data_IF_230538835357
#
_entry.id   IF_230538835357
#
_cell.length_a   1.000
_cell.length_b   1.000
_cell.length_c   1.000
_cell.angle_alpha   90.00
_cell.angle_beta   90.00
_cell.angle_gamma   90.00
#
_symmetry.space_group_name_H-M   'P 1'
#
loop_
_entity.id
_entity.type
_entity.pdbx_description
1 polymer ?
#
# COMPACT_ATOMS: atom_id res chain seq x y z
N UNK A 1 -57.22 29.14 18.19
CA UNK A 1 -55.52 29.87 18.80
C UNK A 1 -54.31 28.47 18.74
N UNK A 2 -54.98 27.13 19.17
CA UNK A 2 -54.15 25.91 19.35
C UNK A 2 -53.32 26.00 17.89
N UNK A 3 -53.91 25.85 16.92
CA UNK A 3 -53.13 25.65 15.10
C UNK A 3 -52.14 26.87 15.20
N UNK A 4 -52.16 27.93 15.68
CA UNK A 4 -50.82 28.95 15.29
C UNK A 4 -50.27 28.19 15.89
N UNK A 5 -50.33 28.46 17.47
CA UNK A 5 -48.83 27.67 18.06
C UNK A 5 -48.17 26.86 17.34
N UNK A 6 -48.73 25.81 17.30
CA UNK A 6 -48.62 23.92 16.63
C UNK A 6 -47.36 24.75 15.43
N UNK A 7 -47.57 26.17 14.76
CA UNK A 7 -47.34 25.79 13.39
C UNK A 7 -46.22 27.38 13.31
N UNK A 8 -46.28 27.56 14.76
CA UNK A 8 -44.87 28.46 14.73
C UNK A 8 -43.93 27.56 15.51
N UNK A 9 -44.15 26.80 16.51
CA UNK A 9 -43.23 25.78 16.92
C UNK A 9 -42.36 24.94 15.96
N UNK A 10 -43.47 24.46 14.89
CA UNK A 10 -42.59 23.36 13.45
C UNK A 10 -41.50 24.54 13.04
N UNK A 11 -41.99 25.79 13.06
CA UNK A 11 -41.30 27.03 11.67
C UNK A 11 -40.20 26.83 12.28
N UNK A 12 -40.20 26.97 14.19
CA UNK A 12 -38.79 27.26 14.56
C UNK A 12 -37.95 26.27 14.26
N UNK A 13 -37.87 24.82 14.42
CA UNK A 13 -37.82 23.39 14.78
C UNK A 13 -37.30 23.71 13.04
N UNK A 14 -37.86 23.80 12.00
CA UNK A 14 -37.22 23.67 10.85
C UNK A 14 -36.48 24.70 10.80
N UNK A 15 -36.21 25.96 11.19
CA UNK A 15 -35.16 26.97 10.91
C UNK A 15 -34.14 26.51 11.39
N UNK A 16 -34.10 25.85 12.99
CA UNK A 16 -33.14 25.50 14.14
C UNK A 16 -32.45 23.92 13.13
N UNK A 17 -32.97 23.26 12.52
CA UNK A 17 -32.24 22.29 11.11
C UNK A 17 -32.07 22.94 10.39
N UNK A 18 -32.23 23.86 9.86
CA UNK A 18 -31.21 24.38 8.69
C UNK A 18 -30.09 25.13 9.52
N UNK A 19 -30.04 25.83 10.37
CA UNK A 19 -29.17 26.32 10.67
C UNK A 19 -27.73 25.18 11.05
N UNK A 20 -28.31 24.30 11.82
CA UNK A 20 -27.72 23.35 12.56
C UNK A 20 -26.77 22.51 10.84
N UNK A 21 -28.03 22.72 9.56
CA UNK A 21 -27.18 22.21 8.48
C UNK A 21 -26.10 22.53 7.72
N UNK A 22 -26.62 24.44 8.24
CA UNK A 22 -25.69 25.22 7.28
C UNK A 22 -24.63 25.27 8.22
N UNK A 23 -24.50 26.01 9.72
CA UNK A 23 -22.98 25.40 10.57
C UNK A 23 -22.76 24.16 10.45
N UNK A 24 -22.95 23.20 10.53
CA UNK A 24 -21.98 21.14 9.86
C UNK A 24 -21.76 21.81 8.72
N UNK A 25 -20.30 22.05 9.12
CA UNK A 25 -18.94 22.05 7.82
C UNK A 25 -19.25 20.42 7.67
N UNK A 26 -19.56 19.77 6.01
CA UNK A 26 -18.57 18.62 6.18
C UNK A 26 -17.15 18.37 6.63
N UNK A 27 -16.63 17.20 7.46
CA UNK A 27 -16.02 17.02 7.51
C UNK A 27 -14.88 17.47 6.53
N UNK A 28 -13.67 18.07 6.65
CA UNK A 28 -12.54 18.17 6.05
C UNK A 28 -11.91 17.07 6.02
N UNK A 29 -11.96 15.93 5.33
CA UNK A 29 -10.58 14.90 5.68
C UNK A 29 -9.61 15.26 4.23
N UNK A 30 -8.88 15.92 5.12
CA UNK A 30 -7.47 16.39 4.51
C UNK A 30 -6.93 14.39 3.47
N UNK A 31 -6.81 15.08 2.39
CA UNK A 31 -6.10 13.47 2.02
C UNK A 31 -4.38 13.71 1.66
N UNK A 32 -3.78 13.04 1.49
CA UNK A 32 -2.12 13.45 1.56
C UNK A 32 -2.24 14.52 0.42
N UNK A 33 -2.61 14.96 -0.23
CA UNK A 33 -2.21 16.00 -1.50
C UNK A 33 -2.70 17.29 -0.61
N UNK A 34 -3.75 17.34 -0.18
CA UNK A 34 -3.70 18.50 0.62
C UNK A 34 -2.34 18.67 1.70
N UNK A 35 -1.75 18.02 2.31
CA UNK A 35 -0.82 18.14 3.10
C UNK A 35 0.50 19.49 2.27
N UNK A 36 0.63 20.45 2.78
CA UNK A 36 1.80 21.38 2.45
C UNK A 36 3.17 20.76 2.92
N UNK A 37 3.22 19.98 2.19
CA UNK A 37 4.63 19.73 2.24
C UNK A 37 5.81 20.20 2.48
N UNK A 38 5.66 21.45 2.07
CA UNK A 38 6.67 22.93 2.37
C UNK A 38 6.70 23.10 3.64
N UNK A 39 6.18 22.89 4.63
CA UNK A 39 5.94 23.49 5.64
C UNK A 39 6.66 22.70 7.02
N UNK A 40 6.98 21.31 6.21
CA UNK A 40 8.29 20.24 7.00
C UNK A 40 9.45 21.15 6.65
N UNK A 41 10.05 20.74 7.92
CA UNK A 41 11.44 21.19 8.39
C UNK A 41 12.64 20.65 7.50
N UNK A 42 13.08 21.34 6.42
CA UNK A 42 13.82 21.04 5.59
C UNK A 42 14.72 20.01 6.14
N UNK A 43 14.87 18.22 5.93
CA UNK A 43 16.02 17.26 5.97
C UNK A 43 16.51 16.97 5.16
N UNK A 44 17.81 17.22 5.52
CA UNK A 44 19.11 17.08 4.53
C UNK A 44 18.97 15.41 4.03
N UNK A 45 19.29 15.12 2.77
CA UNK A 45 19.04 13.88 2.31
C UNK A 45 20.36 12.93 2.42
N UNK A 46 21.31 13.07 3.36
CA UNK A 46 22.68 12.76 3.94
C UNK A 46 22.34 11.87 4.91
N UNK A 47 21.58 11.50 5.46
CA UNK A 47 20.90 11.18 6.61
C UNK A 47 20.25 9.49 5.92
N UNK A 48 20.50 9.28 5.20
CA UNK A 48 19.86 7.77 4.60
C UNK A 48 20.25 6.45 5.08
N UNK A 49 22.01 6.38 5.16
CA UNK A 49 22.41 5.69 5.41
C UNK A 49 22.63 4.98 6.54
N UNK A 50 22.19 5.78 8.16
CA UNK A 50 22.53 5.46 9.48
C UNK A 50 21.92 5.63 10.84
N UNK A 51 20.27 5.67 10.72
CA UNK A 51 19.33 5.90 11.54
C UNK A 51 18.89 4.81 11.54
N UNK A 52 19.56 3.75 12.88
CA UNK A 52 18.60 2.59 13.34
C UNK A 52 17.76 2.73 13.92
N UNK A 53 16.95 4.07 13.88
CA UNK A 53 15.68 4.08 14.70
C UNK A 53 14.16 3.54 14.77
N UNK A 54 14.32 3.33 13.02
CA UNK A 54 12.92 3.01 12.31
C UNK A 54 13.19 1.61 11.55
N UNK A 55 13.89 0.24 11.91
CA UNK A 55 13.46 -0.78 11.81
C UNK A 55 12.47 -1.58 11.99
N UNK A 56 11.62 -1.07 13.66
CA UNK A 56 10.83 -1.79 13.83
C UNK A 56 8.90 -1.22 13.69
N UNK A 57 8.01 -2.02 13.09
CA UNK A 57 7.28 -1.51 13.18
C UNK A 57 6.34 -2.14 14.68
N UNK A 58 4.97 -1.38 14.98
CA UNK A 58 4.43 -1.97 16.17
C UNK A 58 3.70 -3.01 15.97
N UNK A 59 3.06 -2.77 14.69
CA UNK A 59 2.07 -3.40 14.07
C UNK A 59 1.78 -4.65 13.60
N UNK A 60 1.23 -6.03 14.43
CA UNK A 60 1.22 -7.32 14.03
C UNK A 60 1.00 -8.16 12.74
N UNK A 61 0.67 -6.87 11.62
CA UNK A 61 0.48 -7.46 10.42
C UNK A 61 -1.03 -7.94 10.71
N UNK A 62 -1.19 -9.01 9.73
CA UNK A 62 -2.44 -9.63 9.40
C UNK A 62 -2.87 -10.76 10.84
N UNK A 63 -2.15 -10.83 11.84
CA UNK A 63 -2.25 -11.96 12.47
C UNK A 63 -2.96 -11.66 13.55
N UNK A 64 -3.66 -10.31 13.80
CA UNK A 64 -4.56 -9.84 14.46
C UNK A 64 -5.99 -8.88 13.74
N UNK A 65 -7.00 -9.36 14.30
CA UNK A 65 -8.13 -8.66 13.49
C UNK A 65 -8.20 -7.26 14.44
N UNK A 66 -7.62 -6.00 13.66
CA UNK A 66 -7.57 -5.13 14.45
C UNK A 66 -9.05 -4.22 15.18
N UNK A 67 -9.24 -4.38 16.17
CA UNK A 67 -10.61 -3.69 16.74
C UNK A 67 -11.73 -2.95 15.81
N UNK A 68 -12.36 -2.90 15.27
CA UNK A 68 -13.70 -2.09 14.96
C UNK A 68 -13.53 -1.22 15.41
N UNK A 69 -12.66 0.04 15.07
CA UNK A 69 -12.35 1.46 15.74
C UNK A 69 -11.17 0.94 16.44
N UNK A 70 -10.07 2.00 16.40
CA UNK A 70 -8.86 2.44 16.93
C UNK A 70 -9.60 2.80 18.23
N UNK A 71 -8.86 2.55 19.47
CA UNK A 71 -9.57 3.53 20.55
C UNK A 71 -9.18 4.92 20.63
N UNK A 72 -9.76 5.75 20.82
CA UNK A 72 -9.31 7.19 20.74
C UNK A 72 -8.76 7.43 22.37
N UNK A 73 -7.62 8.02 22.06
CA UNK A 73 -6.65 7.69 20.75
C UNK A 73 -5.75 6.62 20.21
N UNK A 74 -5.51 6.55 19.65
CA UNK A 74 -4.63 5.41 19.28
C UNK A 74 -3.85 5.27 19.64
N UNK A 75 -4.03 4.32 20.35
CA UNK A 75 -2.95 3.99 21.70
C UNK A 75 -1.28 3.47 20.86
N UNK A 76 -0.33 3.70 21.52
CA UNK A 76 1.15 2.97 21.08
C UNK A 76 1.49 1.83 20.92
N UNK A 77 1.30 1.54 19.53
CA UNK A 77 1.46 0.14 19.30
C UNK A 77 2.50 -0.66 20.09
N UNK A 78 2.69 -1.54 20.41
CA UNK A 78 3.61 -2.44 21.20
C UNK A 78 4.59 -2.58 19.80
N UNK A 79 6.06 -2.38 20.08
CA UNK A 79 7.24 -2.73 19.35
C UNK A 79 7.27 -3.72 19.11
N UNK A 80 7.62 -4.49 17.83
CA UNK A 80 7.84 -5.72 18.01
C UNK A 80 9.59 -5.96 18.20
N UNK A 81 9.77 -6.39 18.13
CA UNK A 81 11.49 -6.63 18.79
C UNK A 81 12.01 -7.07 17.01
N UNK A 82 11.04 -7.75 15.93
CA UNK A 82 11.89 -8.07 14.69
C UNK A 82 12.27 -6.78 13.49
N UNK A 83 13.42 -6.88 13.20
CA UNK A 83 13.62 -5.24 12.63
C UNK A 83 13.33 -6.18 10.99
N UNK A 84 12.46 -4.86 10.53
CA UNK A 84 11.95 -5.21 9.16
C UNK A 84 12.92 -4.69 8.33
N UNK A 85 13.37 -5.44 7.48
CA UNK A 85 14.45 -6.28 6.70
C UNK A 85 13.22 -5.63 4.96
N UNK A 86 14.45 -5.74 3.82
CA UNK A 86 13.99 -5.59 2.69
C UNK A 86 13.00 -6.79 2.11
N UNK A 87 13.44 -7.93 3.27
CA UNK A 87 12.93 -9.21 3.25
C UNK A 87 11.36 -9.04 3.72
N UNK A 88 11.22 -8.09 4.15
CA UNK A 88 8.98 -7.93 4.38
C UNK A 88 8.80 -7.33 4.10
N UNK A 89 9.41 -6.03 2.97
CA UNK A 89 9.00 -5.54 1.74
C UNK A 89 8.64 -6.63 0.28
N UNK A 90 9.83 -7.35 0.30
CA UNK A 90 9.89 -8.56 -0.54
C UNK A 90 9.60 -9.79 0.10
N UNK A 91 8.37 -10.94 -0.15
CA UNK A 91 8.90 -12.18 -0.27
C UNK A 91 9.56 -12.80 -0.53
N UNK A 92 11.19 -12.62 -0.12
CA UNK A 92 11.82 -13.34 -0.63
C UNK A 92 11.75 -14.96 -0.28
N UNK A 93 12.03 -15.83 -1.25
CA UNK A 93 11.89 -17.68 -0.93
C UNK A 93 12.66 -17.58 0.71
N UNK A 94 11.72 -17.21 2.05
CA UNK A 94 12.64 -17.75 3.21
C UNK A 94 12.72 -19.55 2.77
N UNK A 95 14.00 -19.77 2.31
CA UNK A 95 14.71 -21.17 2.11
C UNK A 95 14.38 -21.32 3.57
N UNK A 96 12.83 -22.10 3.97
CA UNK A 96 13.03 -22.38 5.10
C UNK A 96 14.40 -23.28 6.20
N UNK A 97 15.14 -22.91 6.75
CA UNK A 97 16.55 -23.45 7.03
C UNK A 97 15.51 -23.99 7.63
N UNK A 98 15.36 -25.61 7.74
CA UNK A 98 14.81 -26.44 8.71
C UNK A 98 15.48 -25.95 10.34
N UNK A 99 14.93 -25.59 11.44
CA UNK A 99 15.01 -25.80 12.71
C UNK A 99 15.25 -26.73 12.85
N UNK A 100 16.20 -27.53 13.14
CA UNK A 100 16.77 -28.60 13.11
C UNK A 100 16.73 -28.87 15.22
N UNK A 101 15.95 -29.73 15.58
CA UNK A 101 15.88 -29.57 17.55
C UNK A 101 17.54 -30.27 17.64
N UNK A 102 17.86 -29.26 18.71
CA UNK A 102 18.77 -29.95 18.91
C UNK A 102 19.67 -31.38 19.56
N UNK A 103 20.65 -31.85 19.29
CA UNK A 103 20.87 -33.39 19.18
C UNK A 103 21.36 -33.79 20.15
N UNK A 104 20.32 -34.77 20.25
CA UNK A 104 20.41 -35.84 21.57
C UNK A 104 20.69 -37.01 21.19
N UNK A 105 21.85 -37.07 21.19
CA UNK A 105 23.29 -38.29 21.52
C UNK A 105 22.71 -39.69 21.57
N UNK A 106 22.72 -40.63 21.04
CA UNK A 106 23.11 -41.85 21.36
C UNK A 106 23.08 -43.41 20.01
N UNK A 107 24.33 -43.50 19.61
CA UNK A 107 25.23 -44.63 19.59
C UNK A 107 24.35 -45.87 18.27
N UNK A 108 25.28 -46.36 17.90
CA UNK A 108 24.68 -47.09 16.40
C UNK A 108 24.46 -48.14 16.14
N UNK A 109 24.07 -48.51 15.14
CA UNK A 109 24.33 -50.18 14.71
C UNK A 109 24.27 -50.15 13.22
N UNK A 110 25.17 -51.30 12.53
CA UNK A 110 25.66 -51.35 11.12
C UNK A 110 24.50 -51.99 10.01
N UNK A 111 25.36 -52.36 9.03
CA UNK A 111 24.75 -52.16 8.14
C UNK A 111 23.90 -53.41 7.39
N UNK A 112 23.30 -53.16 6.15
CA UNK A 112 22.99 -54.13 4.99
C UNK A 112 22.67 -53.77 3.75
N UNK A 113 23.30 -54.36 2.49
CA UNK A 113 23.10 -54.22 1.22
C UNK A 113 22.44 -54.10 0.47
N UNK A 114 22.24 -54.09 -0.95
CA UNK A 114 22.04 -54.59 -1.84
C UNK A 114 20.31 -54.43 -2.46
N UNK A 115 19.53 -54.14 -3.69
CA UNK A 115 20.13 -54.36 -5.18
C UNK A 115 19.53 -53.44 -5.52
N UNK A 116 20.14 -53.29 -7.18
CA UNK A 116 19.70 -52.89 -8.17
C UNK A 116 18.67 -53.25 -9.21
N UNK A 117 17.83 -52.61 -9.61
CA UNK A 117 17.64 -52.92 -11.55
C UNK A 117 16.11 -53.62 -12.04
N UNK A 118 16.13 -53.54 -13.23
CA UNK A 118 14.84 -52.41 -13.87
C UNK A 118 13.81 -53.37 -14.23
N UNK A 119 13.05 -52.46 -14.88
CA UNK A 119 12.02 -52.73 -15.85
C UNK A 119 11.42 -51.23 -16.63
N UNK A 120 11.29 -51.84 -18.14
CA UNK A 120 11.00 -50.78 -19.15
C UNK A 120 9.35 -50.53 -19.43
N UNK A 121 9.18 -49.44 -19.65
CA UNK A 121 8.12 -49.02 -20.56
C UNK A 121 6.82 -48.86 -21.23
N UNK A 122 5.80 -48.65 -21.58
CA UNK A 122 5.96 -47.69 -22.68
C UNK A 122 5.05 -46.33 -23.01
N UNK A 123 5.80 -45.30 -23.78
CA UNK A 123 5.74 -44.20 -24.20
C UNK A 123 3.98 -44.30 -25.00
N UNK A 124 3.27 -43.26 -24.56
CA UNK A 124 3.14 -42.43 -26.00
C UNK A 124 2.70 -40.81 -26.10
N UNK A 125 2.54 -39.50 -26.13
CA UNK A 125 2.94 -39.29 -27.37
C UNK A 125 3.04 -37.52 -26.71
N UNK A 126 3.94 -36.77 -27.76
CA UNK A 126 3.98 -35.58 -27.28
C UNK A 126 3.51 -34.62 -28.71
N UNK A 127 2.79 -33.78 -27.85
CA UNK A 127 2.55 -32.97 -28.19
C UNK A 127 3.26 -31.52 -28.33
N UNK A 128 3.84 -31.06 -29.69
CA UNK A 128 4.95 -30.03 -30.12
C UNK A 128 4.63 -29.05 -29.46
N UNK A 129 5.58 -28.34 -28.83
CA UNK A 129 6.08 -26.72 -28.69
C UNK A 129 5.34 -25.59 -29.36
N UNK A 130 4.52 -24.77 -29.25
CA UNK A 130 4.85 -23.58 -29.29
C UNK A 130 5.76 -22.67 -28.03
N UNK A 131 7.24 -23.20 -29.04
CA UNK A 131 8.03 -22.11 -28.21
C UNK A 131 7.87 -20.73 -28.68
N UNK A 132 6.75 -19.95 -28.07
CA UNK A 132 7.37 -18.07 -28.52
C UNK A 132 7.94 -17.89 -27.64
N UNK A 133 9.04 -17.31 -28.12
CA UNK A 133 9.93 -16.84 -27.24
C UNK A 133 9.96 -15.61 -26.33
N UNK A 134 9.73 -15.27 -24.95
CA UNK A 134 10.09 -13.75 -24.38
C UNK A 134 11.45 -14.79 -23.94
N UNK A 135 12.25 -14.06 -24.69
CA UNK A 135 13.84 -13.60 -24.58
C UNK A 135 13.78 -12.06 -24.69
N UNK A 136 13.36 -11.28 -23.41
CA UNK A 136 13.92 -10.44 -23.19
C UNK A 136 13.54 -9.95 -21.09
N UNK A 137 14.01 -9.95 -20.76
CA UNK A 137 15.76 -9.21 -20.67
C UNK A 137 16.01 -9.41 -19.11
N UNK A 138 16.97 -10.32 -19.06
CA UNK A 138 17.45 -10.89 -18.06
C UNK A 138 18.78 -9.88 -17.00
N UNK A 139 18.96 -8.20 -18.05
CA UNK A 139 19.92 -7.44 -17.70
C UNK A 139 18.82 -5.94 -16.64
N UNK A 140 17.92 -5.92 -16.78
CA UNK A 140 17.36 -4.65 -16.73
C UNK A 140 17.78 -4.61 -15.12
N UNK A 141 18.61 -3.32 -14.91
CA UNK A 141 18.74 -3.31 -13.45
C UNK A 141 18.48 -2.69 -12.47
N UNK A 142 18.03 -3.33 -10.93
CA UNK A 142 17.26 -3.19 -9.96
C UNK A 142 17.76 -1.32 -9.49
N UNK A 143 16.58 -0.87 -9.50
CA UNK A 143 16.24 0.50 -8.96
C UNK A 143 17.35 0.06 -7.12
N UNK A 144 17.73 1.33 -7.20
CA UNK A 144 18.15 1.35 -5.70
C UNK A 144 17.06 1.42 -4.86
N UNK A 145 17.10 1.04 -3.24
CA UNK A 145 16.16 1.12 -2.83
C UNK A 145 16.28 1.22 -1.44
N UNK A 146 15.70 1.81 -0.68
CA UNK A 146 15.54 2.27 0.90
C UNK A 146 14.45 2.08 1.85
N UNK A 147 15.11 2.46 2.72
CA UNK A 147 13.68 2.07 3.85
C UNK A 147 13.40 3.06 4.81
N UNK A 148 12.29 3.96 4.90
CA UNK A 148 12.73 5.06 5.84
C UNK A 148 10.84 4.79 6.66
N UNK A 149 10.84 4.28 7.32
CA UNK A 149 9.58 4.05 7.62
C UNK A 149 8.57 5.13 8.22
N UNK A 150 7.62 5.07 7.72
CA UNK A 150 6.28 6.16 8.34
C UNK A 150 6.35 5.78 10.37
N UNK A 151 5.99 6.81 10.54
CA UNK A 151 5.45 6.77 11.98
C UNK A 151 4.21 5.88 12.69
N UNK A 152 4.22 5.17 13.26
CA UNK A 152 2.95 3.78 13.20
C UNK A 152 1.94 4.87 13.65
N UNK A 153 1.71 5.97 13.72
CA UNK A 153 0.77 6.84 13.78
C UNK A 153 -0.05 6.91 12.37
N UNK A 154 0.56 7.03 10.99
CA UNK A 154 0.42 7.42 9.86
C UNK A 154 0.10 6.19 8.96
N UNK A 155 -0.07 4.82 9.67
CA UNK A 155 -0.67 3.76 9.08
C UNK A 155 -1.23 2.78 10.15
N UNK A 156 -2.11 1.63 9.31
CA UNK A 156 -2.41 0.80 10.29
C UNK A 156 -2.85 -0.98 9.95
N UNK A 157 -3.42 -1.54 9.95
CA UNK A 157 -3.77 -2.57 9.94
C UNK A 157 -4.96 -2.85 8.96
N UNK A 158 -5.22 -4.13 8.36
CA UNK A 158 -5.74 -3.99 7.16
C UNK A 158 -7.30 -4.77 7.91
N UNK A 159 -8.27 -4.10 7.62
CA UNK A 159 -9.11 -4.72 7.95
C UNK A 159 -10.08 -6.05 7.26
N UNK A 160 -9.96 -7.17 8.06
CA UNK A 160 -10.71 -8.42 7.31
C UNK A 160 -12.38 -8.27 7.23
N UNK A 161 -12.80 -7.21 8.03
CA UNK A 161 -14.40 -7.13 7.84
C UNK A 161 -14.62 -5.47 7.97
N UNK A 162 -15.01 -4.86 6.98
CA UNK A 162 -16.02 -3.58 7.26
C UNK A 162 -16.62 -3.12 8.60
N UNK A 163 -17.18 -1.76 8.48
CA UNK A 163 -18.08 -1.61 9.38
C UNK A 163 -18.85 -2.20 10.25
N UNK A 164 -19.91 -2.63 8.56
CA UNK A 164 -21.01 -3.81 9.08
C UNK A 164 -20.91 -5.03 9.51
N UNK A 165 -19.65 -5.66 9.23
CA UNK A 165 -19.18 -6.92 9.87
C UNK A 165 -18.64 -7.93 8.37
N UNK A 166 -18.89 -7.06 7.34
CA UNK A 166 -19.11 -8.10 5.63
C UNK A 166 -17.77 -7.82 5.54
N UNK A 167 -17.39 -9.13 4.79
CA UNK A 167 -15.88 -9.31 4.77
C UNK A 167 -15.25 -8.27 3.90
N UNK A 168 -13.62 -7.75 4.15
CA UNK A 168 -13.51 -6.36 3.12
C UNK A 168 -11.95 -7.22 2.68
N UNK A 169 -12.31 -8.26 1.67
CA UNK A 169 -11.18 -9.12 1.10
C UNK A 169 -10.97 -8.66 -0.64
N UNK A 170 -11.21 -7.42 -0.84
CA UNK A 170 -11.04 -6.96 -2.34
C UNK A 170 -9.63 -7.11 -2.61
N UNK A 171 -9.27 -7.88 -4.15
CA UNK A 171 -7.68 -7.91 -4.83
C UNK A 171 -7.28 -6.63 -4.86
N UNK A 172 -5.90 -6.53 -4.99
CA UNK A 172 -5.28 -5.38 -4.55
C UNK A 172 -5.11 -4.83 -5.59
N UNK A 173 -5.70 -3.13 -5.60
CA UNK A 173 -4.60 -2.58 -6.99
C UNK A 173 -3.86 -1.43 -6.16
N UNK A 174 -3.04 -1.05 -7.81
CA UNK A 174 -2.14 0.32 -7.30
C UNK A 174 -2.79 1.35 -7.82
N UNK A 175 -2.88 2.34 -6.23
CA UNK A 175 -3.13 3.44 -6.38
C UNK A 175 -1.75 4.36 -6.80
N UNK A 176 -1.60 5.21 -8.07
CA UNK A 176 -0.41 6.25 -8.34
C UNK A 176 -0.88 7.77 -7.44
N UNK A 177 0.52 8.24 -7.08
CA UNK A 177 0.30 9.28 -6.67
C UNK A 177 1.31 10.24 -7.08
N UNK A 178 1.05 11.71 -6.98
CA UNK A 178 2.34 12.18 -7.15
C UNK A 178 2.33 12.97 -5.54
N UNK A 179 3.80 13.71 -5.18
CA UNK A 179 3.99 13.92 -4.05
C UNK A 179 3.53 16.17 -3.63
N UNK A 180 3.55 16.42 -5.12
CA UNK A 180 3.98 18.03 -5.01
C UNK A 180 5.11 18.15 -3.50
N UNK A 181 5.66 17.86 -3.49
CA UNK A 181 6.83 18.12 -2.40
C UNK A 181 8.30 17.02 -2.60
N UNK A 182 9.40 17.44 -2.29
CA UNK A 182 10.35 17.18 -2.39
C UNK A 182 10.33 15.64 -1.08
N UNK A 183 11.50 14.46 -1.90
CA UNK A 183 11.62 12.93 -1.14
C UNK A 183 11.71 13.37 0.44
N UNK A 184 12.78 14.45 0.85
CA UNK A 184 13.07 14.54 1.73
C UNK A 184 11.52 15.64 2.79
N UNK A 185 10.86 16.34 1.83
CA UNK A 185 9.54 16.54 2.80
C UNK A 185 8.78 15.42 3.06
N UNK A 186 8.45 14.78 2.10
CA UNK A 186 7.42 13.76 2.53
C UNK A 186 8.04 12.38 3.58
N UNK A 187 9.14 12.52 4.16
CA UNK A 187 9.76 11.58 4.41
C UNK A 187 9.94 11.99 6.16
N UNK A 188 10.14 13.66 6.21
CA UNK A 188 9.56 14.16 7.17
C UNK A 188 8.67 14.10 8.01
N UNK A 189 7.45 14.35 6.79
CA UNK A 189 6.28 13.96 7.56
C UNK A 189 5.49 12.98 8.02
N UNK A 190 6.45 11.55 7.16
CA UNK A 190 5.71 10.42 7.16
C UNK A 190 6.23 10.11 8.64
N UNK A 191 7.45 10.38 8.79
CA UNK A 191 8.32 9.69 9.68
C UNK A 191 7.68 10.86 11.63
N UNK A 192 6.82 11.85 11.42
CA UNK A 192 6.41 12.68 12.60
C UNK A 192 4.94 11.93 12.73
N UNK A 193 4.93 11.91 14.47
CA UNK A 193 3.81 11.56 14.88
C UNK A 193 2.37 12.42 14.73
N UNK A 194 1.15 11.69 14.15
CA UNK A 194 0.07 12.79 13.91
C UNK A 194 -1.04 12.25 14.70
N UNK A 195 -1.21 12.44 16.33
CA UNK A 195 -2.67 12.38 17.07
C UNK A 195 -3.89 12.34 16.52
N UNK A 196 -3.87 13.49 15.13
CA UNK A 196 -5.36 13.63 14.80
C UNK A 196 -5.53 12.67 13.83
N UNK A 197 -6.59 11.68 13.46
CA UNK A 197 -6.78 11.09 12.21
C UNK A 197 -6.06 11.83 10.96
N UNK A 198 -7.16 13.45 10.99
CA UNK A 198 -7.05 13.90 9.80
C UNK A 198 -5.99 14.61 9.40
N UNK A 199 -4.77 14.90 9.86
CA UNK A 199 -3.43 14.72 10.18
C UNK A 199 -2.70 13.37 9.67
N UNK A 200 -3.13 12.00 9.30
CA UNK A 200 -2.24 10.57 9.11
C UNK A 200 -2.59 10.68 7.54
N UNK A 201 -1.05 10.46 7.10
CA UNK A 201 -1.20 10.14 5.74
C UNK A 201 0.22 9.23 6.03
N UNK A 202 -0.05 8.26 4.76
CA UNK A 202 1.39 7.74 4.40
C UNK A 202 1.13 7.19 2.70
N UNK A 203 1.93 7.16 1.94
CA UNK A 203 2.25 6.28 0.99
C UNK A 203 2.96 4.68 1.40
N UNK A 204 2.80 3.28 0.72
CA UNK A 204 3.85 2.45 0.67
C UNK A 204 5.12 2.65 0.17
N UNK A 205 4.93 3.41 -1.23
CA UNK A 205 6.54 3.73 -2.04
C UNK A 205 6.44 5.07 -2.24
N UNK A 206 7.63 5.24 -2.13
CA UNK A 206 8.15 7.08 -3.15
C UNK A 206 9.28 6.62 -4.17
N UNK A 207 9.05 7.04 -5.37
CA UNK A 207 10.15 6.87 -6.04
C UNK A 207 10.71 8.22 -6.44
N UNK A 208 12.05 8.61 -6.39
CA UNK A 208 12.79 10.46 -6.61
C UNK A 208 12.79 10.08 -8.08
N UNK A 209 13.62 11.01 -8.43
CA UNK A 209 13.62 11.66 -9.58
C UNK A 209 15.09 10.69 -10.22
N UNK A 210 15.75 10.18 -9.22
CA UNK A 210 16.73 9.12 -10.30
C UNK A 210 16.90 8.02 -9.80
N UNK A 211 15.29 7.50 -9.98
CA UNK A 211 14.31 6.05 -9.75
C UNK A 211 14.95 5.72 -8.09
N UNK A 212 15.28 5.91 -7.30
CA UNK A 212 15.21 5.17 -5.89
C UNK A 212 13.78 5.00 -5.42
N UNK A 213 13.74 4.08 -4.94
CA UNK A 213 12.58 3.48 -4.30
C UNK A 213 12.41 3.14 -2.84
N UNK A 214 11.88 4.48 -2.12
CA UNK A 214 11.41 4.24 -0.79
C UNK A 214 10.58 3.95 -0.43
N UNK A 215 10.86 2.94 1.02
CA UNK A 215 9.42 2.03 1.38
C UNK A 215 9.19 3.20 2.58
N UNK A 216 7.97 3.43 2.69
CA UNK A 216 7.41 3.58 3.78
C UNK A 216 6.54 2.86 4.85
N UNK A 217 5.77 1.91 4.01
CA UNK A 217 4.82 1.24 5.11
C UNK A 217 5.08 -0.20 4.17
N UNK A 218 4.62 -1.05 4.98
CA UNK A 218 4.76 -2.77 4.66
C UNK A 218 3.43 -2.78 4.01
N UNK A 219 3.70 -4.16 2.79
CA UNK A 219 2.44 -4.15 1.91
C UNK A 219 1.15 -4.94 2.64
N UNK A 220 1.65 -5.63 3.40
CA UNK A 220 0.74 -6.11 4.80
C UNK A 220 0.04 -5.04 5.49
N UNK A 221 0.45 -3.87 5.29
CA UNK A 221 0.10 -3.02 6.13
C UNK A 221 -1.42 -2.14 5.58
N UNK A 222 -1.96 -1.20 5.82
CA UNK A 222 -2.98 -0.12 5.23
C UNK A 222 -2.42 1.64 5.33
N UNK A 223 -1.93 1.75 4.72
CA UNK A 223 -1.50 3.39 4.14
C UNK A 223 -2.26 4.12 4.35
N UNK A 224 -2.39 5.23 4.17
CA UNK A 224 -3.43 6.51 4.32
C UNK A 224 -3.11 7.26 3.12
N UNK A 225 -3.10 6.82 2.03
CA UNK A 225 -2.96 7.51 0.57
C UNK A 225 -3.95 7.54 0.01
N UNK A 226 -5.85 7.20 0.12
CA UNK A 226 -6.49 7.53 -0.59
C UNK A 226 -7.76 8.56 -0.48
N UNK A 227 -7.62 8.79 1.18
CA UNK A 227 -9.29 9.74 1.54
C UNK A 227 -10.37 8.49 1.26
N UNK A 228 -11.53 10.05 0.89
CA UNK A 228 -12.51 9.44 0.70
C UNK A 228 -12.80 8.72 -1.01
N UNK A 229 -12.41 7.82 -1.48
CA UNK A 229 -12.17 7.27 -2.80
C UNK A 229 -12.45 5.64 -2.79
N UNK A 230 -13.12 5.21 -4.21
CA UNK A 230 -13.93 4.31 -4.89
C UNK A 230 -13.40 3.79 -6.03
N UNK A 231 -12.95 2.53 -6.08
CA UNK A 231 -12.33 2.01 -7.58
C UNK A 231 -13.26 1.36 -7.87
N UNK A 232 -13.65 1.85 -9.85
CA UNK A 232 -14.68 1.28 -10.70
C UNK A 232 -13.63 0.04 -11.39
N UNK A 233 -14.18 -1.30 -10.89
CA UNK A 233 -14.02 -2.22 -12.19
C UNK A 233 -15.12 -3.04 -12.10
N UNK A 234 -14.95 -4.27 -12.67
CA UNK A 234 -15.93 -5.06 -13.99
C UNK A 234 -16.91 -5.77 -12.99
N UNK A 235 -16.04 -5.89 -11.64
CA UNK A 235 -17.22 -6.26 -10.38
C UNK A 235 -17.93 -4.97 -9.67
N UNK A 236 -17.99 -4.02 -10.56
CA UNK A 236 -18.77 -2.91 -9.72
C UNK A 236 -17.64 -1.89 -9.14
N UNK A 237 -17.87 -0.87 -8.05
CA UNK A 237 -17.54 -0.18 -6.91
C UNK A 237 -17.34 -0.95 -5.84
N UNK A 238 -15.68 -0.87 -5.50
CA UNK A 238 -15.15 -1.28 -4.69
C UNK A 238 -14.38 -0.34 -4.01
N UNK A 239 -14.50 -0.39 -2.79
CA UNK A 239 -14.75 0.66 -1.48
C UNK A 239 -14.66 0.16 0.20
N UNK A 240 -14.00 -0.03 1.19
CA UNK A 240 -14.55 -0.56 2.70
C UNK A 240 -14.45 0.69 3.59
N UNK A 241 -15.76 0.67 4.18
CA UNK A 241 -15.56 1.73 5.50
C UNK A 241 -15.25 1.02 6.88
N UNK A 242 -14.11 1.93 7.39
CA UNK A 242 -13.84 0.83 8.73
C UNK A 242 -13.77 2.05 9.08
N UNK A 243 -14.94 2.59 9.36
CA UNK A 243 -14.84 4.20 10.34
C UNK A 243 -16.42 4.57 10.05
N UNK A 244 -16.76 4.88 11.08
CA UNK A 244 -18.33 6.06 10.87
C UNK A 244 -17.82 7.45 10.81
N UNK A 245 -16.62 7.68 11.25
CA UNK A 245 -16.29 9.04 10.47
C UNK A 245 -15.65 9.55 9.49
N UNK A 246 -14.80 8.46 9.02
CA UNK A 246 -14.09 8.92 7.34
C UNK A 246 -15.20 7.72 6.45
N UNK A 247 -15.48 8.47 5.04
CA UNK A 247 -15.87 7.47 3.94
C UNK A 247 -15.29 6.78 4.20
N UNK A 248 -15.58 5.40 3.07
CA UNK A 248 -15.54 4.33 2.57
C UNK A 248 -13.97 5.14 1.62
N UNK A 249 -12.77 4.34 1.77
CA UNK A 249 -12.05 3.88 1.19
C UNK A 249 -11.18 2.69 0.41
N UNK A 250 -10.06 2.90 -0.40
CA UNK A 250 -9.50 1.85 -1.26
C UNK A 250 -8.78 1.46 -0.07
N UNK A 251 -7.64 2.01 0.46
CA UNK A 251 -6.85 2.63 1.47
C UNK A 251 -6.62 0.96 2.22
N UNK A 252 -7.88 0.12 2.57
CA UNK A 252 -7.64 -1.20 3.31
C UNK A 252 -7.07 -2.28 2.32
N UNK A 253 -6.96 -2.17 0.82
CA UNK A 253 -6.47 -3.31 -0.51
C UNK A 253 -5.74 -2.71 -1.63
N UNK A 254 -5.57 -1.00 -1.38
CA UNK A 254 -4.70 -0.47 -2.26
C UNK A 254 -3.16 -0.65 -1.55
N UNK A 255 -2.15 -0.35 -2.73
CA UNK A 255 -0.89 -0.58 -2.64
C UNK A 255 -0.68 1.12 -3.33
N UNK A 256 0.34 2.30 -2.26
CA UNK A 256 0.03 3.44 -2.95
C UNK A 256 1.82 3.69 -3.09
N UNK A 257 2.08 4.18 -4.54
CA UNK A 257 3.26 4.42 -5.06
C UNK A 257 3.05 5.80 -5.46
N UNK A 258 3.62 6.66 -4.96
CA UNK A 258 3.76 7.97 -4.91
C UNK A 258 5.41 8.42 -6.10
N UNK A 259 4.72 9.21 -7.18
CA UNK A 259 6.57 9.93 -7.58
C UNK A 259 6.59 11.11 -7.40
N UNK A 260 7.69 11.51 -6.84
CA UNK A 260 8.46 12.98 -6.81
C UNK A 260 8.43 13.24 -7.57
N UNK A 261 7.52 14.75 -7.69
CA UNK A 261 7.21 15.69 -8.51
C UNK A 261 8.17 16.06 -9.10
N UNK A 262 8.35 16.87 -10.54
CA UNK A 262 9.44 17.51 -10.60
C UNK A 262 9.08 18.89 -10.29
N UNK A 263 10.79 19.53 -10.43
CA UNK A 263 10.63 20.69 -9.47
C UNK A 263 9.94 21.77 -10.49
N UNK A 264 9.36 21.53 -11.56
CA UNK A 264 8.88 22.13 -12.61
C UNK A 264 7.11 22.69 -11.77
N UNK A 265 6.73 21.10 -11.19
CA UNK A 265 5.59 20.83 -10.72
C UNK A 265 5.56 21.01 -9.52
N UNK A 266 5.76 21.63 -8.50
CA UNK A 266 6.06 21.99 -6.85
C UNK A 266 5.19 23.27 -6.77
N UNK A 267 4.01 22.98 -7.45
CA UNK A 267 2.75 24.37 -7.33
C UNK A 267 1.69 23.73 -7.57
N UNK A 268 0.78 24.52 -7.71
CA UNK A 268 -0.71 24.36 -7.86
C UNK A 268 -1.58 24.07 -9.40
N UNK A 269 -0.40 23.94 -10.17
CA UNK A 269 -0.57 23.81 -11.59
C UNK A 269 -1.28 22.53 -11.83
N UNK A 270 -2.22 22.70 -13.22
CA UNK A 270 -2.70 21.11 -13.68
C UNK A 270 -2.02 20.37 -14.93
N UNK A 271 -0.64 20.54 -15.02
CA UNK A 271 0.62 19.88 -15.66
C UNK A 271 2.03 20.76 -14.93
N UNK A 272 3.15 19.45 -15.22
CA UNK A 272 4.06 19.49 -15.04
C UNK A 272 4.84 19.07 -16.47
N UNK A 273 6.27 18.95 -16.21
CA UNK A 273 6.95 18.18 -17.50
C UNK A 273 7.09 17.32 -17.53
N UNK A 274 6.82 16.47 -16.23
CA UNK A 274 6.72 14.93 -15.96
C UNK A 274 7.69 14.72 -15.58
N UNK A 275 7.32 13.06 -15.17
CA UNK A 275 8.67 11.98 -14.50
C UNK A 275 9.41 11.58 -15.42
N UNK A 276 10.71 11.29 -15.05
CA UNK A 276 11.81 10.69 -15.35
C UNK A 276 12.19 9.91 -15.39
N UNK A 277 12.58 9.15 -16.87
CA UNK A 277 13.02 7.55 -17.63
C UNK A 277 13.36 6.70 -15.82
N UNK A 278 13.93 7.52 -14.89
CA UNK A 278 14.13 6.84 -13.76
C UNK A 278 13.02 6.38 -13.50
N UNK A 279 12.42 7.09 -12.86
CA UNK A 279 10.65 6.90 -12.02
C UNK A 279 10.18 5.92 -12.84
N UNK A 280 9.88 5.93 -14.33
CA UNK A 280 8.98 5.23 -15.09
C UNK A 280 9.48 3.74 -14.96
N UNK A 281 10.55 3.47 -15.31
CA UNK A 281 11.77 2.15 -15.28
C UNK A 281 11.46 2.08 -13.52
N UNK A 282 11.78 2.16 -12.75
CA UNK A 282 11.68 1.69 -11.33
C UNK A 282 10.08 1.56 -10.65
N UNK A 283 9.25 2.21 -11.52
CA UNK A 283 7.69 2.03 -11.28
C UNK A 283 6.89 0.73 -11.77
N UNK A 284 7.65 0.49 -13.11
CA UNK A 284 7.68 -0.74 -13.75
C UNK A 284 7.97 -2.04 -13.33
N UNK A 285 9.13 -1.41 -12.85
CA UNK A 285 10.00 -2.87 -11.88
C UNK A 285 9.49 -3.17 -10.42
N UNK A 286 8.75 -1.70 -9.94
CA UNK A 286 8.15 -2.21 -8.73
C UNK A 286 6.76 -2.93 -8.97
N UNK A 287 5.68 -2.45 -9.42
CA UNK A 287 4.34 -2.96 -10.23
C UNK A 287 4.80 -4.48 -10.55
N UNK A 288 5.34 -4.63 -11.55
CA UNK A 288 5.78 -5.99 -11.90
C UNK A 288 6.02 -7.46 -10.81
N UNK A 289 6.39 -6.84 -9.89
CA UNK A 289 6.90 -7.76 -8.60
C UNK A 289 5.39 -7.73 -7.16
N UNK A 290 4.58 -6.96 -7.61
CA UNK A 290 3.10 -7.03 -6.83
C UNK A 290 1.80 -8.03 -7.14
N UNK A 291 2.41 -8.11 -8.59
CA UNK A 291 1.38 -9.04 -9.21
C UNK A 291 0.34 -8.85 -9.68
N UNK A 292 0.18 -7.53 -9.52
CA UNK A 292 -1.45 -6.95 -9.62
C UNK A 292 -1.40 -6.74 -11.44
N UNK A 293 -2.45 -6.99 -11.93
CA UNK A 293 -2.89 -6.63 -13.22
C UNK A 293 -3.25 -5.55 -13.66
N UNK A 294 -2.75 -5.13 -15.10
CA UNK A 294 -3.14 -3.27 -15.40
C UNK A 294 -3.72 -2.91 -15.23
N UNK A 295 -5.15 -3.93 -15.59
CA UNK A 295 -6.43 -3.00 -14.86
C UNK A 295 -6.84 -2.41 -13.37
N UNK A 296 -5.50 -2.95 -13.31
CA UNK A 296 -6.16 -2.80 -11.48
C UNK A 296 -4.99 -1.64 -11.19
N UNK A 297 -4.60 -1.10 -11.62
CA UNK A 297 -3.53 0.10 -12.12
C UNK A 297 -3.86 1.16 -12.43
N UNK A 298 -4.58 2.33 -11.35
CA UNK A 298 -5.59 3.37 -11.24
C UNK A 298 -4.36 4.78 -10.28
N UNK A 299 -5.09 5.64 -11.16
CA UNK A 299 -4.62 7.17 -9.99
C UNK A 299 -5.20 7.25 -9.31
N UNK A 300 -4.72 8.37 -7.89
CA UNK A 300 -5.28 9.16 -6.96
C UNK A 300 -6.83 9.71 -7.26
N UNK A 301 -6.70 10.52 -8.80
CA UNK A 301 -7.54 11.38 -9.21
C UNK A 301 -8.72 10.29 -9.82
N UNK A 302 -8.46 8.73 -10.14
CA UNK A 302 -9.48 8.47 -10.56
C UNK A 302 -10.31 7.41 -9.65
N UNK A 303 -9.68 7.18 -8.02
CA UNK A 303 -10.32 6.66 -7.15
C UNK A 303 -11.10 7.59 -6.38
N UNK A 304 -10.59 9.23 -6.31
CA UNK A 304 -11.34 9.79 -5.86
C UNK A 304 -12.72 10.48 -5.91
N UNK A 305 -13.15 10.67 -4.56
CA UNK A 305 -14.59 11.19 -4.58
C UNK A 305 -15.05 12.38 -3.63
N UNK A 306 -13.95 13.38 -3.13
CA UNK A 306 -13.86 14.53 -2.48
C UNK A 306 -13.94 15.72 -4.05
N UNK A 307 -13.57 15.16 -5.51
CA UNK A 307 -13.37 16.02 -6.69
C UNK A 307 -12.08 16.78 -6.57
N UNK A 308 -11.29 16.95 -5.40
CA UNK A 308 -9.76 17.55 -5.34
C UNK A 308 -8.94 17.00 -5.87
N UNK A 309 -8.71 15.60 -6.06
CA UNK A 309 -7.79 15.41 -6.46
C UNK A 309 -7.22 15.15 -8.24
N UNK A 310 -6.27 15.81 -8.61
CA UNK A 310 -5.95 15.62 -9.98
C UNK A 310 -4.35 14.64 -10.21
N UNK A 311 -3.81 14.25 -9.29
CA UNK A 311 -3.05 13.77 -9.37
C UNK A 311 -2.89 11.98 -9.81
N UNK A 312 -1.94 11.55 -10.43
CA UNK A 312 -0.65 12.41 -10.69
C UNK A 312 -0.64 12.83 -11.69
N UNK A 313 -0.55 14.42 -12.08
CA UNK A 313 -0.02 15.22 -13.33
C UNK A 313 0.51 14.71 -14.09
N UNK A 314 0.95 15.42 -15.56
CA UNK A 314 1.25 14.66 -16.89
C UNK A 314 1.91 13.52 -16.48
N UNK A 315 0.74 12.26 -16.05
CA UNK A 315 1.36 10.76 -15.72
C UNK A 315 0.93 10.14 -17.27
N UNK A 316 2.14 9.65 -18.07
CA UNK A 316 2.09 8.53 -19.18
C UNK A 316 1.94 7.16 -19.23
N UNK A 317 0.54 6.98 -19.22
CA UNK A 317 0.55 5.34 -18.84
C UNK A 317 1.14 4.85 -20.30
N UNK A 318 1.16 5.26 -21.14
CA UNK A 318 2.00 4.88 -23.05
C UNK A 318 3.24 4.34 -22.52
N UNK A 319 4.20 5.56 -21.66
CA UNK A 319 5.14 4.81 -21.52
C UNK A 319 5.18 3.55 -20.27
N UNK A 320 4.33 3.68 -19.32
CA UNK A 320 4.22 3.00 -18.32
C UNK A 320 4.25 1.52 -18.49
N UNK A 321 3.41 1.40 -19.40
CA UNK A 321 2.87 0.23 -19.93
C UNK A 321 3.68 -0.76 -20.72
N UNK A 322 4.34 0.23 -21.72
CA UNK A 322 5.35 -0.06 -23.06
C UNK A 322 6.80 -0.93 -21.84
N UNK A 323 6.59 -0.18 -20.67
CA UNK A 323 8.52 -0.82 -19.34
C UNK A 323 7.48 -1.81 -18.99
N UNK A 324 6.17 -2.00 -18.73
CA UNK A 324 5.81 -2.62 -17.77
C UNK A 324 5.55 -4.19 -18.79
N UNK A 325 5.38 -4.15 -20.09
CA UNK A 325 5.71 -5.22 -20.76
C UNK A 325 6.72 -6.00 -20.59
N UNK A 326 7.95 -5.04 -20.48
CA UNK A 326 9.42 -5.59 -20.44
C UNK A 326 9.99 -6.30 -19.16
N UNK A 327 9.31 -6.49 -18.44
CA UNK A 327 9.04 -7.32 -16.68
C UNK A 327 8.61 -8.32 -16.60
N UNK A 328 8.94 -9.08 -16.19
CA UNK A 328 8.29 -10.70 -16.04
C UNK A 328 7.28 -9.99 -14.85
N UNK A 329 6.14 -10.27 -14.55
CA UNK A 329 5.23 -10.16 -13.60
C UNK A 329 5.39 -11.48 -12.47
N UNK A 330 5.67 -11.04 -11.56
CA UNK A 330 5.79 -12.06 -9.92
C UNK A 330 5.23 -11.40 -8.88
N UNK A 331 5.38 -12.59 -7.78
CA UNK A 331 4.57 -12.09 -6.75
C UNK A 331 5.57 -12.23 -5.37
N UNK A 332 6.72 -11.28 -5.66
CA UNK A 332 7.23 -10.83 -4.77
C UNK A 332 6.72 -9.59 -3.72
N UNK A 333 6.21 -8.85 -3.82
CA UNK A 333 5.47 -7.88 -2.62
C UNK A 333 3.91 -8.30 -2.98
N UNK A 334 3.70 -9.01 -1.92
CA UNK A 334 2.20 -9.50 -1.65
C UNK A 334 1.70 -8.35 -0.68
N UNK A 335 0.33 -7.79 -1.54
CA UNK A 335 -0.78 -6.60 -0.58
C UNK A 335 -1.50 -7.33 -0.24
N UNK A 336 -1.65 -7.02 1.56
CA UNK A 336 -2.80 -7.49 2.15
C UNK A 336 -2.03 -8.86 3.17
N UNK A 337 -3.25 -9.46 3.76
CA UNK A 337 -3.46 -10.42 4.55
C UNK A 337 -2.78 -11.70 3.67
N UNK A 338 -1.87 -12.53 4.47
CA UNK A 338 -1.98 -13.93 3.50
C UNK A 338 -2.93 -14.49 4.89
N UNK A 339 -4.27 -15.49 4.06
CA UNK A 339 -4.63 -16.23 4.59
C UNK A 339 -3.68 -17.35 5.28
N UNK A 340 -3.52 -17.48 6.89
CA UNK A 340 -3.11 -18.74 6.70
C UNK A 340 -3.70 -19.88 6.49
N UNK A 341 -3.02 -20.84 5.44
CA UNK A 341 -3.99 -22.30 4.77
C UNK A 341 -4.11 -22.67 5.97
N UNK A 342 -5.45 -23.34 5.89
CA UNK A 342 -6.39 -24.09 6.86
C UNK A 342 -5.36 -25.38 7.56
N UNK A 343 -4.79 -25.26 9.03
CA UNK A 343 -4.39 -25.80 9.10
C UNK A 343 -4.39 -27.85 9.48
N UNK A 344 -4.34 -28.47 8.80
CA UNK A 344 -4.12 -30.16 8.28
C UNK A 344 -5.76 -29.86 7.03
N UNK A 345 -4.55 -30.48 6.06
CA UNK A 345 -5.49 -31.60 5.59
C UNK A 345 -4.97 -33.06 5.61
#
# INVERSE_FOLDING_TARGET
MKLKIRFAVFLLYLLSLLTLIAIAQPPRINAIADIDFTKSKQFHAHVLETSPLNQFSPVFGCLERPPANPPNPSLPVALTSQPITRSRFRQEPQLVADVQPPPVATAPTAPTASTASPSLAPKPVAISKVSETSKVSKNIPAPKEVIALADSSNYGDRYLKDLMGRPALQEPIIVLHETVGSTGSVMSYFQTFHADEDEQASYHTLITPDGTIVYFVPPDKRAFGAGDSEFVSTLGREAVQTSPRHPRSVNNFAYHIALETPGDGMNDDKSHSGYTEAQYRSLAWLIARTGVPDRRITTHRAVDRSGERIDPRSFNFQVLRKLLSSYPRTQEIFIGCQAKPPAGT
#
